data_IF_606481318709
#
_entry.id   IF_606481318709
#
_cell.length_a   1.000
_cell.length_b   1.000
_cell.length_c   1.000
_cell.angle_alpha   90.00
_cell.angle_beta   90.00
_cell.angle_gamma   90.00
#
_symmetry.space_group_name_H-M   'P 1'
#
loop_
_entity.id
_entity.type
_entity.pdbx_description
1 polymer ?
#
# COMPACT_ATOMS: atom_id res chain seq x y z
N UNK A 1 55.81 48.79 8.90
CA UNK A 1 56.04 47.11 8.22
C UNK A 1 55.49 46.27 9.28
N UNK A 2 54.09 46.08 9.33
CA UNK A 2 53.28 44.55 8.44
C UNK A 2 53.15 43.67 10.03
N UNK A 3 52.07 43.35 10.14
CA UNK A 3 51.77 42.51 10.99
C UNK A 3 51.17 41.29 10.74
N UNK A 4 52.22 40.35 10.87
CA UNK A 4 52.11 38.99 10.75
C UNK A 4 50.47 38.28 10.94
N UNK A 5 49.84 37.86 9.24
CA UNK A 5 48.64 37.44 9.66
C UNK A 5 48.74 35.95 10.13
N UNK A 6 48.90 35.55 11.06
CA UNK A 6 48.16 34.40 11.54
C UNK A 6 47.37 33.55 11.16
N UNK A 7 47.34 32.84 9.85
CA UNK A 7 46.20 31.87 9.37
C UNK A 7 46.44 30.56 10.25
N UNK A 8 45.18 30.81 11.00
CA UNK A 8 44.88 29.56 11.99
C UNK A 8 44.95 27.97 11.31
N UNK A 9 44.69 27.30 11.86
CA UNK A 9 44.91 26.07 11.62
C UNK A 9 43.64 25.31 10.97
N UNK A 10 43.10 25.16 10.07
CA UNK A 10 41.89 24.39 9.65
C UNK A 10 41.67 22.95 9.24
N UNK A 11 40.41 22.16 9.54
CA UNK A 11 40.72 21.02 9.04
C UNK A 11 39.37 20.69 8.81
N UNK A 12 38.83 19.88 8.15
CA UNK A 12 37.19 19.33 7.60
C UNK A 12 37.18 17.78 8.15
N UNK A 13 36.02 17.90 8.14
CA UNK A 13 35.57 16.34 8.38
C UNK A 13 34.01 16.22 7.50
N UNK A 14 34.23 14.87 7.03
CA UNK A 14 32.81 14.71 5.98
C UNK A 14 32.35 14.13 7.03
N UNK A 15 30.54 14.09 7.47
CA UNK A 15 30.05 13.45 7.98
C UNK A 15 28.29 12.88 7.17
N UNK A 16 28.10 11.67 7.20
CA UNK A 16 26.50 11.25 6.11
C UNK A 16 25.49 11.42 6.94
N UNK A 17 24.77 12.03 6.83
CA UNK A 17 23.32 12.05 7.22
C UNK A 17 21.98 11.36 6.47
N UNK A 18 21.85 10.55 6.85
CA UNK A 18 20.45 9.43 6.18
C UNK A 18 18.77 10.00 6.87
N UNK A 19 18.73 10.62 5.96
CA UNK A 19 17.12 10.84 6.03
C UNK A 19 16.37 8.94 6.09
N UNK A 20 15.39 9.13 7.24
CA UNK A 20 14.81 7.73 7.06
C UNK A 20 13.18 8.24 7.33
N UNK A 21 12.58 7.10 6.24
CA UNK A 21 11.13 7.28 5.88
C UNK A 21 10.37 7.60 7.13
N UNK A 22 9.08 8.07 7.05
CA UNK A 22 8.31 7.94 8.49
C UNK A 22 6.76 7.24 7.64
N UNK A 23 6.15 7.35 8.68
CA UNK A 23 4.66 6.98 7.57
C UNK A 23 3.46 8.24 7.74
N UNK A 24 3.98 9.16 6.46
CA UNK A 24 3.16 10.60 5.93
C UNK A 24 2.37 10.56 5.42
N UNK A 25 2.02 9.40 4.06
CA UNK A 25 1.29 9.02 3.22
C UNK A 25 0.64 8.21 3.41
N UNK A 26 -0.84 8.46 3.33
CA UNK A 26 -1.89 7.08 3.20
C UNK A 26 -1.58 6.40 2.25
N UNK A 27 -2.12 4.97 1.65
CA UNK A 27 -2.80 5.03 0.67
C UNK A 27 -3.76 5.25 0.01
N UNK A 28 -4.12 5.71 -1.51
CA UNK A 28 -5.24 5.60 -2.15
C UNK A 28 -5.28 4.98 -2.83
N UNK A 29 -6.37 4.57 -3.01
CA UNK A 29 -7.25 3.72 -4.41
C UNK A 29 -6.66 4.40 -5.47
N UNK A 30 -6.32 3.89 -7.05
CA UNK A 30 -6.28 4.80 -8.06
C UNK A 30 -7.83 5.24 -8.88
N UNK A 31 -9.07 4.35 -8.16
CA UNK A 31 -10.19 4.25 -8.79
C UNK A 31 -11.06 4.33 -7.60
N UNK A 32 -12.14 5.04 -7.88
CA UNK A 32 -13.32 4.67 -7.37
C UNK A 32 -14.04 3.74 -6.62
N UNK A 33 -14.01 2.67 -7.68
CA UNK A 33 -14.74 1.58 -8.22
C UNK A 33 -13.69 0.79 -9.00
N UNK A 34 -14.43 -0.59 -8.61
CA UNK A 34 -13.25 -1.95 -9.42
C UNK A 34 -14.38 -2.82 -9.33
N UNK A 35 -14.43 -3.60 -10.80
CA UNK A 35 -15.15 -4.71 -11.34
C UNK A 35 -14.51 -5.88 -11.20
N UNK A 36 -15.19 -7.24 -10.87
CA UNK A 36 -14.62 -8.36 -11.12
C UNK A 36 -15.95 -9.05 -11.14
N UNK A 37 -15.55 -10.28 -12.11
CA UNK A 37 -16.38 -11.30 -12.24
C UNK A 37 -16.06 -13.20 -12.69
N UNK A 38 -16.73 -13.61 -12.13
CA UNK A 38 -16.23 -14.90 -11.27
C UNK A 38 -17.20 -16.10 -11.98
N UNK A 39 -16.43 -16.86 -12.09
CA UNK A 39 -17.84 -18.14 -12.77
C UNK A 39 -17.90 -18.86 -11.56
N UNK A 40 -19.43 -19.05 -11.23
CA UNK A 40 -19.66 -19.74 -9.80
C UNK A 40 -19.49 -21.04 -10.09
N UNK A 41 -19.01 -21.36 -8.45
CA UNK A 41 -18.42 -22.57 -8.02
C UNK A 41 -16.99 -22.71 -8.22
N UNK A 42 -16.41 -21.60 -8.43
CA UNK A 42 -14.60 -21.27 -7.97
C UNK A 42 -14.44 -20.40 -7.00
N UNK A 43 -13.33 -20.84 -6.56
CA UNK A 43 -12.41 -21.12 -5.14
C UNK A 43 -11.14 -20.88 -5.33
N UNK A 44 -10.50 -19.36 -4.77
CA UNK A 44 -9.16 -19.19 -5.01
C UNK A 44 -9.05 -18.49 -6.32
N UNK A 45 -9.46 -18.07 -6.55
CA UNK A 45 -9.64 -17.33 -8.12
C UNK A 45 -9.54 -15.89 -7.83
N UNK A 46 -8.40 -14.88 -8.36
CA UNK A 46 -8.33 -13.37 -8.14
C UNK A 46 -9.93 -12.96 -9.34
N UNK A 47 -10.66 -12.42 -8.13
CA UNK A 47 -11.79 -11.62 -9.10
C UNK A 47 -11.81 -10.42 -9.45
N UNK A 48 -10.55 -9.16 -8.96
CA UNK A 48 -10.23 -8.34 -9.39
C UNK A 48 -8.59 -7.56 -8.26
N UNK A 49 -7.94 -7.23 -9.09
CA UNK A 49 -6.90 -6.53 -8.45
C UNK A 49 -7.49 -5.24 -7.86
N UNK A 50 -7.05 -4.75 -6.74
CA UNK A 50 -7.40 -3.21 -5.90
C UNK A 50 -5.90 -2.81 -6.54
N UNK A 51 -6.11 -1.63 -7.27
CA UNK A 51 -4.64 -0.73 -7.06
C UNK A 51 -4.94 0.81 -6.38
N UNK A 52 -3.63 0.41 -5.60
CA UNK A 52 -3.36 1.76 -4.90
C UNK A 52 -1.91 2.36 -5.27
N UNK A 53 -1.89 3.58 -4.47
CA UNK A 53 -0.77 4.47 -4.72
C UNK A 53 -0.29 5.06 -3.04
N UNK A 54 0.85 4.52 -2.96
CA UNK A 54 1.76 4.96 -1.84
C UNK A 54 2.72 5.98 -2.01
N UNK A 55 3.00 6.92 -1.40
CA UNK A 55 4.14 8.06 -1.62
C UNK A 55 5.31 7.77 -0.34
N UNK A 56 5.13 6.46 0.35
CA UNK A 56 6.27 6.47 1.63
C UNK A 56 6.94 5.29 0.74
N UNK A 57 8.53 5.03 1.32
CA UNK A 57 9.14 4.20 0.96
C UNK A 57 8.63 2.86 0.53
N UNK A 58 8.73 2.52 -0.69
CA UNK A 58 8.64 1.34 -0.91
C UNK A 58 8.82 -0.39 -0.69
N UNK A 59 8.26 -0.81 -0.42
CA UNK A 59 8.31 -2.49 0.44
C UNK A 59 9.15 -2.28 1.90
N UNK A 60 8.28 -0.90 2.23
CA UNK A 60 8.69 -0.76 4.00
C UNK A 60 6.63 -1.10 4.55
N UNK A 61 6.71 -1.12 6.07
CA UNK A 61 5.56 -0.80 6.62
C UNK A 61 4.87 0.22 6.38
N UNK A 62 5.65 1.18 5.93
CA UNK A 62 5.13 2.63 5.97
C UNK A 62 3.96 2.64 4.39
N UNK A 63 4.91 1.78 3.27
CA UNK A 63 4.18 1.72 1.99
C UNK A 63 3.43 0.70 2.37
N UNK A 64 3.23 -0.46 2.54
CA UNK A 64 2.48 -1.80 2.69
C UNK A 64 1.16 -1.90 3.25
N UNK A 65 0.11 -1.88 2.25
CA UNK A 65 -1.24 -1.48 2.60
C UNK A 65 -1.56 -2.73 2.82
N UNK A 66 -3.02 -2.66 3.69
CA UNK A 66 -3.87 -4.10 4.26
C UNK A 66 -4.95 -3.37 4.28
N UNK A 67 -5.66 -4.41 3.49
CA UNK A 67 -7.04 -4.52 2.90
C UNK A 67 -8.40 -5.19 3.76
N UNK A 68 -9.43 -4.27 3.99
CA UNK A 68 -10.64 -4.98 4.71
C UNK A 68 -12.18 -4.67 4.12
N UNK A 69 -12.90 -5.60 4.20
CA UNK A 69 -14.08 -5.75 3.35
C UNK A 69 -14.86 -5.07 4.51
N UNK A 70 -15.62 -4.15 4.45
CA UNK A 70 -16.38 -3.55 5.57
C UNK A 70 -17.76 -3.43 4.96
N UNK A 71 -18.10 -4.03 3.96
CA UNK A 71 -19.76 -4.01 3.90
C UNK A 71 -19.61 -5.12 2.71
N UNK A 72 -21.41 -6.01 2.77
CA UNK A 72 -21.36 -6.59 1.22
C UNK A 72 -21.09 -8.13 1.42
N UNK A 73 -19.86 -8.40 2.37
CA UNK A 73 -20.16 -10.16 2.49
C UNK A 73 -20.01 -10.26 3.72
N UNK A 74 -21.25 -10.38 4.52
CA UNK A 74 -21.57 -10.75 5.68
C UNK A 74 -21.38 -12.39 6.33
N UNK A 75 -21.04 -13.51 4.74
CA UNK A 75 -20.83 -14.22 5.32
C UNK A 75 -19.31 -15.18 5.07
N UNK A 76 -18.48 -14.15 4.53
CA UNK A 76 -17.21 -13.84 4.89
C UNK A 76 -16.44 -14.55 3.56
N UNK A 77 -17.38 -14.69 2.13
CA UNK A 77 -17.03 -15.92 0.69
C UNK A 77 -15.86 -14.59 0.50
N UNK A 78 -15.39 -13.66 0.72
CA UNK A 78 -14.28 -13.15 -0.31
C UNK A 78 -12.94 -12.78 1.22
N UNK A 79 -11.73 -12.83 0.32
CA UNK A 79 -10.90 -12.19 1.21
C UNK A 79 -9.54 -11.61 0.36
N UNK A 80 -8.93 -10.05 0.71
CA UNK A 80 -8.24 -9.67 -0.33
C UNK A 80 -6.77 -9.85 0.71
N UNK A 81 -6.20 -10.76 0.22
CA UNK A 81 -4.65 -10.88 0.34
C UNK A 81 -3.97 -9.18 -0.31
N UNK A 82 -2.66 -9.09 0.64
CA UNK A 82 -1.81 -7.81 -0.62
C UNK A 82 -1.08 -8.33 -1.24
N UNK A 83 -1.08 -8.05 -2.49
CA UNK A 83 0.82 -8.46 -3.53
C UNK A 83 1.75 -7.43 -2.49
N UNK A 84 3.01 -8.31 -2.09
CA UNK A 84 4.00 -7.69 -1.60
C UNK A 84 4.66 -6.79 -2.27
N UNK A 85 4.76 -7.13 -3.60
CA UNK A 85 5.43 -6.60 -4.71
C UNK A 85 4.95 -5.23 -4.93
N UNK A 86 3.93 -5.68 -5.60
CA UNK A 86 2.98 -4.28 -6.33
C UNK A 86 1.97 -3.46 -5.34
N UNK A 87 1.65 -3.86 -3.98
CA UNK A 87 0.97 -3.38 -3.00
C UNK A 87 -0.47 -3.37 -3.30
N UNK A 88 -0.63 -4.08 -3.99
CA UNK A 88 -2.52 -4.14 -4.88
C UNK A 88 -2.94 -5.47 -4.09
N UNK A 89 -4.39 -5.14 -3.94
CA UNK A 89 -5.45 -5.96 -3.17
C UNK A 89 -5.75 -6.95 -4.25
N UNK A 90 -5.39 -8.27 -3.73
CA UNK A 90 -5.88 -9.36 -4.59
C UNK A 90 -7.42 -9.93 -3.90
N UNK A 91 -8.65 -9.69 -4.57
CA UNK A 91 -9.89 -9.97 -4.29
C UNK A 91 -10.21 -11.04 -4.64
N UNK A 92 -10.44 -12.09 -3.73
CA UNK A 92 -10.34 -13.42 -3.75
C UNK A 92 -11.69 -14.29 -3.20
N UNK A 93 -12.28 -15.50 -4.21
CA UNK A 93 -13.31 -16.01 -3.20
C UNK A 93 -12.15 -17.29 -2.49
N UNK A 94 -13.28 -17.52 -0.78
CA UNK A 94 -12.91 -18.36 -0.23
C UNK A 94 -13.87 -19.28 0.10
N UNK A 95 -15.07 -18.92 -0.35
CA UNK A 95 -16.29 -19.98 0.07
C UNK A 95 -17.39 -20.05 -0.98
N UNK A 96 -17.79 -21.08 -1.94
CA UNK A 96 -19.04 -20.90 -2.52
C UNK A 96 -20.32 -21.04 -2.16
N UNK A 97 -21.24 -20.26 -2.32
CA UNK A 97 -22.48 -20.06 -2.32
C UNK A 97 -23.13 -19.11 -2.82
N UNK A 98 -24.05 -20.08 -3.96
CA UNK A 98 -24.59 -18.83 -4.57
C UNK A 98 -25.12 -18.14 -4.74
N UNK A 99 -25.20 -17.03 -6.35
CA UNK A 99 -25.81 -15.83 -6.31
C UNK A 99 -25.08 -14.67 -6.07
N UNK A 100 -24.06 -14.16 -7.26
CA UNK A 100 -23.91 -12.51 -7.10
C UNK A 100 -24.60 -11.61 -7.66
N UNK A 101 -25.23 -10.62 -6.84
CA UNK A 101 -24.79 -8.78 -7.52
C UNK A 101 -24.83 -8.70 -5.75
N UNK A 102 -23.35 -8.59 -5.95
CA UNK A 102 -22.46 -7.30 -5.24
C UNK A 102 -21.92 -5.78 -5.87
N UNK A 103 -22.24 -4.64 -5.63
CA UNK A 103 -21.56 -3.71 -5.56
C UNK A 103 -20.84 -3.64 -3.93
N UNK A 104 -19.26 -3.66 -4.33
CA UNK A 104 -18.32 -3.28 -3.38
C UNK A 104 -18.00 -1.55 -3.41
N UNK A 105 -18.97 -1.40 -2.45
CA UNK A 105 -18.03 -0.04 -1.70
C UNK A 105 -16.59 -0.09 -0.72
N UNK A 106 -15.56 0.50 -1.57
CA UNK A 106 -14.68 -0.51 -0.61
C UNK A 106 -14.09 1.34 0.02
N UNK A 107 -13.86 1.70 1.20
CA UNK A 107 -13.08 2.74 2.10
C UNK A 107 -12.46 2.23 2.85
N UNK A 108 -11.28 2.79 2.38
CA UNK A 108 -9.94 3.01 3.50
C UNK A 108 -9.94 3.62 4.52
N UNK A 109 -10.10 3.50 6.38
CA UNK A 109 -10.10 3.96 7.04
C UNK A 109 -8.93 5.01 7.24
N UNK A 110 -8.50 6.24 7.56
CA UNK A 110 -7.48 7.30 7.73
C UNK A 110 -6.67 6.45 8.95
#
# INVERSE_FOLDING_TARGET
MEGNPTYGLSNTATTVIRVTDVNDNPPEFTTDTFFGEVHENRVNVIVANLTVTDKDQPHTTAWAAVYRIIAGDPTGRFSIPTDPTTNEGLLTVVKVGFSLHTHTNTHIPE
#
